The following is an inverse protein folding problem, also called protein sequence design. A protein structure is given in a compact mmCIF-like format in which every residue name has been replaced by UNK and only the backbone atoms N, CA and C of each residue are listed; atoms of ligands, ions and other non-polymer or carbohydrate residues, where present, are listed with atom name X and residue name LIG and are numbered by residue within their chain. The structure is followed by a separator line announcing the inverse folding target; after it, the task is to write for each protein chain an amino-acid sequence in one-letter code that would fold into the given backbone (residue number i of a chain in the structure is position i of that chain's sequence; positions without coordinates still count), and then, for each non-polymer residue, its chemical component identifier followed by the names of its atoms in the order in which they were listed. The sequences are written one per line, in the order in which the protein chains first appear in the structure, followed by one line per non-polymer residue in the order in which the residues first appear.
data_IF_818962091285
#
_entry.id   IF_818962091285
#
_cell.length_a   1.000
_cell.length_b   1.000
_cell.length_c   1.000
_cell.angle_alpha   90.00
_cell.angle_beta   90.00
_cell.angle_gamma   90.00
#
_symmetry.space_group_name_H-M   'P 1'
#
loop_
_entity.id
_entity.type
_entity.pdbx_description
1 polymer ?
#
# COMPACT_ATOMS: atom_id res chain seq x y z
N UNK A 1 0.48 -2.96 19.05
CA UNK A 1 1.07 -4.33 18.81
C UNK A 1 0.29 -4.62 17.74
N UNK A 2 -1.16 -4.82 17.22
CA UNK A 2 -1.47 -5.83 16.47
C UNK A 2 -0.66 -5.01 15.15
N UNK A 3 -1.03 -4.13 14.16
CA UNK A 3 0.15 -3.33 13.11
C UNK A 3 1.70 -4.16 13.23
N UNK A 4 2.07 -4.16 14.52
CA UNK A 4 3.49 -4.66 14.47
C UNK A 4 3.27 -6.05 14.64
N UNK A 5 2.53 -7.40 14.77
CA UNK A 5 2.95 -8.35 14.76
C UNK A 5 1.59 -9.36 13.85
N UNK A 6 0.34 -8.45 13.25
CA UNK A 6 -0.43 -9.24 12.34
C UNK A 6 -0.34 -8.17 10.81
N UNK A 7 -0.44 -8.24 10.13
CA UNK A 7 -1.04 -8.28 8.68
C UNK A 7 -2.04 -7.36 8.70
N UNK A 8 -2.63 -7.63 9.61
CA UNK A 8 -4.11 -7.02 9.74
C UNK A 8 -4.62 -6.46 7.99
N UNK A 9 -4.86 -7.97 6.78
CA UNK A 9 -5.55 -8.25 5.58
C UNK A 9 -4.49 -7.73 4.70
N UNK A 10 -3.29 -6.71 4.59
CA UNK A 10 -2.28 -6.44 3.83
C UNK A 10 -0.98 -7.65 3.80
N UNK A 11 -0.81 -8.47 3.01
CA UNK A 11 0.18 -8.96 3.29
C UNK A 11 1.52 -8.40 2.17
N UNK A 12 0.91 -7.48 1.51
CA UNK A 12 2.65 -6.81 1.05
C UNK A 12 1.94 -5.74 0.12
N UNK A 13 2.96 -4.61 0.10
CA UNK A 13 3.22 -3.45 0.01
C UNK A 13 4.16 -2.90 -1.41
N UNK A 14 3.36 -2.00 -2.07
CA UNK A 14 4.45 -1.72 -3.14
C UNK A 14 4.73 -0.03 -3.38
N UNK A 15 5.77 0.80 -3.18
CA UNK A 15 5.64 1.64 -3.77
C UNK A 15 5.86 2.33 -4.89
N UNK A 16 5.49 3.21 -5.47
CA UNK A 16 5.13 3.67 -6.96
C UNK A 16 5.09 5.05 -7.01
N UNK A 17 4.74 5.94 -8.49
CA UNK A 17 4.75 7.08 -8.31
C UNK A 17 3.43 7.25 -8.93
N UNK A 18 2.40 8.09 -8.23
CA UNK A 18 1.39 8.38 -7.71
C UNK A 18 0.29 8.31 -9.24
N UNK A 19 1.01 9.04 -10.11
CA UNK A 19 0.11 9.08 -11.39
C UNK A 19 0.63 7.51 -12.41
N UNK A 20 0.88 6.50 -11.40
CA UNK A 20 1.08 5.17 -12.09
C UNK A 20 0.13 4.20 -11.02
N UNK A 21 -0.38 4.57 -10.39
CA UNK A 21 -1.30 3.61 -9.33
C UNK A 21 -2.44 3.34 -9.72
N UNK A 22 -2.91 3.64 -11.26
CA UNK A 22 -4.13 3.31 -11.72
C UNK A 22 -4.17 1.83 -12.01
N UNK A 23 -3.04 2.48 -13.22
CA UNK A 23 -2.19 1.10 -14.11
C UNK A 23 -1.80 0.22 -13.60
N UNK A 24 -1.09 0.30 -12.57
CA UNK A 24 -0.65 -0.81 -11.19
C UNK A 24 -1.95 -1.67 -10.47
N UNK A 25 -3.20 -0.86 -9.90
CA UNK A 25 -4.46 -1.73 -9.64
C UNK A 25 -4.77 -2.57 -10.93
N UNK A 26 -5.02 -1.84 -12.07
CA UNK A 26 -5.42 -2.91 -13.44
C UNK A 26 -5.01 -4.01 -13.52
N UNK A 27 -3.21 -3.68 -12.82
CA UNK A 27 -2.32 -5.16 -13.87
C UNK A 27 -3.04 -6.06 -12.68
N UNK A 28 -2.52 -5.54 -11.31
CA UNK A 28 -3.00 -6.70 -10.12
C UNK A 28 -4.19 -7.46 -10.14
N UNK A 29 -5.09 -6.46 -10.44
CA UNK A 29 -6.24 -6.98 -10.60
C UNK A 29 -6.90 -7.97 -11.94
N UNK A 30 -5.96 -7.44 -12.86
CA UNK A 30 -6.12 -9.03 -13.71
C UNK A 30 -4.78 -9.56 -13.75
N UNK A 31 -4.63 -10.08 -12.55
CA UNK A 31 -3.54 -11.19 -11.75
C UNK A 31 -4.37 -12.05 -11.03
N UNK A 32 -5.70 -11.42 -10.89
CA UNK A 32 -6.11 -12.27 -9.83
C UNK A 32 -6.28 -11.77 -8.58
N UNK A 33 -5.26 -10.51 -8.44
CA UNK A 33 -5.06 -10.31 -7.15
C UNK A 33 -6.06 -8.63 -6.49
N UNK A 34 -5.84 -8.78 -5.26
CA UNK A 34 -6.98 -7.96 -4.48
C UNK A 34 -5.64 -6.60 -4.30
N UNK A 35 -6.04 -5.66 -4.68
CA UNK A 35 -5.20 -4.32 -4.62
C UNK A 35 -5.84 -2.68 -4.18
N UNK A 36 -5.41 -2.19 -3.44
CA UNK A 36 -6.17 -0.93 -2.95
C UNK A 36 -4.71 -0.31 -2.58
N UNK A 37 -4.96 1.92 -2.56
CA UNK A 37 -4.44 2.37 -1.94
C UNK A 37 -4.19 2.84 -0.66
N UNK A 38 -3.17 2.05 -0.11
CA UNK A 38 -3.54 2.26 1.56
C UNK A 38 -2.61 3.48 2.14
N UNK A 39 -2.08 4.12 1.54
CA UNK A 39 -1.41 5.20 1.96
C UNK A 39 -0.36 6.39 0.88
N UNK A 40 0.34 7.08 1.33
CA UNK A 40 1.44 7.57 0.85
C UNK A 40 2.43 8.00 1.53
N UNK A 41 3.47 8.30 0.71
CA UNK A 41 4.82 8.34 1.24
C UNK A 41 5.08 9.90 1.27
N UNK A 42 5.49 10.78 2.36
CA UNK A 42 5.27 12.22 2.26
C UNK A 42 7.11 12.34 3.24
N UNK A 43 7.28 13.76 2.36
CA UNK A 43 8.77 14.13 3.62
C UNK A 43 8.05 14.27 4.95
N UNK A 44 9.39 14.14 6.02
CA UNK A 44 9.18 13.97 7.34
C UNK A 44 10.40 12.93 7.91
N UNK A 45 10.72 13.67 9.56
CA UNK A 45 11.13 12.98 10.03
C UNK A 45 10.26 11.33 11.12
N UNK A 46 8.76 11.84 11.21
CA UNK A 46 8.15 10.67 11.43
C UNK A 46 8.20 9.68 10.48
N UNK A 47 7.94 7.88 11.55
CA UNK A 47 8.15 6.85 10.76
C UNK A 47 6.64 6.63 10.35
N UNK A 48 6.46 5.41 10.72
CA UNK A 48 4.94 5.22 10.01
C UNK A 48 3.31 5.63 10.76
N UNK A 49 2.83 6.59 10.52
CA UNK A 49 1.31 7.03 11.11
C UNK A 49 0.23 6.01 10.08
N UNK A 50 -0.62 5.54 11.10
CA UNK A 50 -1.49 5.15 11.19
C UNK A 50 -2.89 5.78 11.67
N UNK A 51 -3.54 6.45 10.86
CA UNK A 51 -4.90 7.43 10.91
C UNK A 51 -6.11 6.46 10.96
#
# INVERSE_FOLDING_TARGET
EMYRTFNCGIGMTVILDAGTAEQALSILERAGESAQVIGSVRDGMDGVRID
#
